data_IF_217086788491
#
_entry.id   IF_217086788491
#
_cell.length_a   1.000
_cell.length_b   1.000
_cell.length_c   1.000
_cell.angle_alpha   90.00
_cell.angle_beta   90.00
_cell.angle_gamma   90.00
#
_symmetry.space_group_name_H-M   'P 1'
#
loop_
_entity.id
_entity.type
_entity.pdbx_description
1 polymer ?
#
# COMPACT_ATOMS: atom_id res chain seq x y z
N UNK A 1 10.24 4.17 8.33
CA UNK A 1 10.22 4.85 7.31
C UNK A 1 11.16 4.80 6.74
N UNK A 2 12.08 4.40 5.67
CA UNK A 2 13.07 4.85 4.98
C UNK A 2 12.96 5.32 3.55
N UNK A 3 13.25 6.43 2.80
CA UNK A 3 13.30 7.04 1.84
C UNK A 3 14.87 7.45 1.57
N UNK A 4 14.89 6.99 0.65
CA UNK A 4 16.08 7.05 -0.14
C UNK A 4 16.58 7.27 -1.86
N UNK A 5 16.65 8.51 -2.00
CA UNK A 5 16.82 9.44 -3.58
C UNK A 5 18.41 9.84 -3.69
N UNK A 6 17.96 9.39 -4.81
CA UNK A 6 19.60 10.15 -5.80
C UNK A 6 19.30 11.03 -6.89
N UNK A 7 19.60 12.43 -6.78
CA UNK A 7 19.46 13.04 -7.88
C UNK A 7 20.81 13.12 -8.88
N UNK A 8 20.60 14.22 -10.09
CA UNK A 8 21.41 15.30 -10.62
C UNK A 8 21.80 16.02 -10.18
N UNK A 9 22.63 17.09 -10.33
CA UNK A 9 23.49 18.42 -10.50
C UNK A 9 22.10 19.52 -10.62
N UNK A 10 20.85 19.10 -10.99
CA UNK A 10 19.97 20.06 -11.22
C UNK A 10 19.06 19.49 -9.92
N UNK A 11 18.78 18.60 -9.33
CA UNK A 11 18.41 18.34 -8.08
C UNK A 11 16.67 16.99 -8.82
N UNK A 12 17.10 16.45 -9.78
CA UNK A 12 15.86 15.65 -10.86
C UNK A 12 16.13 14.18 -10.45
N UNK A 13 15.24 13.42 -9.30
CA UNK A 13 15.21 12.05 -9.14
C UNK A 13 15.70 11.37 -9.96
N UNK A 14 17.07 10.55 -10.05
CA UNK A 14 17.09 9.51 -10.68
C UNK A 14 17.13 8.42 -10.47
N UNK A 15 17.07 7.99 -8.87
CA UNK A 15 16.35 6.92 -8.84
C UNK A 15 15.88 6.96 -6.63
N UNK A 16 14.82 6.18 -6.97
CA UNK A 16 13.86 6.24 -5.23
C UNK A 16 13.78 5.10 -4.89
N UNK A 17 13.94 4.35 -3.98
CA UNK A 17 14.20 2.96 -2.72
C UNK A 17 13.02 3.60 -1.67
N UNK A 18 12.37 2.49 -1.34
CA UNK A 18 10.87 3.54 -0.17
C UNK A 18 11.07 1.99 0.50
N UNK A 19 11.05 2.11 1.35
CA UNK A 19 11.20 0.73 2.46
C UNK A 19 9.68 1.43 3.76
N UNK A 20 8.92 1.20 3.60
CA UNK A 20 7.74 1.60 4.27
C UNK A 20 7.73 1.11 5.74
N UNK A 21 6.81 1.52 6.48
CA UNK A 21 6.07 0.96 7.53
C UNK A 21 6.15 -0.62 7.56
N UNK A 22 4.74 -0.69 7.12
CA UNK A 22 4.09 -2.26 7.14
C UNK A 22 5.52 -3.12 6.26
N UNK A 23 5.55 -2.49 5.43
CA UNK A 23 6.64 -3.80 4.63
C UNK A 23 8.00 -4.40 5.81
N UNK A 24 8.23 -3.54 6.53
CA UNK A 24 9.44 -4.42 7.80
C UNK A 24 8.43 -5.52 8.40
N UNK A 25 6.75 -5.25 8.63
CA UNK A 25 5.89 -6.84 9.62
C UNK A 25 5.57 -7.19 8.37
N UNK A 26 5.47 -7.80 7.03
CA UNK A 26 5.49 -8.38 6.33
C UNK A 26 5.07 -9.80 6.75
N UNK A 27 6.41 -10.57 6.70
CA UNK A 27 6.97 -11.95 7.50
C UNK A 27 6.15 -12.14 8.81
N UNK A 28 6.00 -10.79 9.98
CA UNK A 28 5.43 -11.29 11.54
C UNK A 28 4.27 -11.35 10.73
N UNK A 29 3.71 -10.86 9.96
CA UNK A 29 1.91 -10.42 9.58
C UNK A 29 1.35 -11.90 9.48
N UNK A 30 2.63 -12.38 8.37
CA UNK A 30 1.87 -13.78 7.69
C UNK A 30 1.96 -14.71 8.52
N UNK A 31 3.25 -14.33 9.83
CA UNK A 31 3.26 -15.98 10.87
C UNK A 31 2.40 -15.78 11.82
N UNK A 32 1.99 -14.40 11.79
CA UNK A 32 0.71 -14.12 12.96
C UNK A 32 -0.56 -14.43 12.84
N UNK A 33 -1.01 -14.47 11.31
CA UNK A 33 -2.21 -14.95 10.55
C UNK A 33 -2.22 -16.78 10.28
N UNK A 34 -0.78 -16.95 10.24
CA UNK A 34 -0.61 -18.55 10.22
C UNK A 34 -1.24 -19.37 11.38
N UNK A 35 -0.12 -18.92 13.01
CA UNK A 35 -0.77 -19.19 14.14
C UNK A 35 -1.78 -18.74 14.63
N UNK A 36 -2.19 -18.14 13.93
CA UNK A 36 -3.92 -17.74 14.44
C UNK A 36 -5.01 -18.13 13.75
N UNK A 37 -4.94 -19.00 12.22
CA UNK A 37 -5.22 -20.35 11.59
C UNK A 37 -5.25 -21.46 12.32
N UNK A 38 -3.64 -21.62 12.69
CA UNK A 38 -3.85 -23.32 13.29
C UNK A 38 -4.53 -22.89 14.91
N UNK A 39 -4.44 -22.28 15.55
CA UNK A 39 -5.05 -21.94 16.54
C UNK A 39 -6.75 -22.25 16.80
N UNK A 40 -7.27 -21.74 15.70
CA UNK A 40 -8.50 -21.43 15.93
C UNK A 40 -9.46 -22.70 15.12
N UNK A 41 -8.73 -22.88 13.63
CA UNK A 41 -9.65 -23.39 12.87
C UNK A 41 -8.79 -25.48 13.19
N UNK A 42 -10.14 -25.85 13.14
CA UNK A 42 -9.58 -27.44 13.62
C UNK A 42 -11.15 -28.55 12.87
N UNK A 43 -9.91 -29.36 12.71
CA UNK A 43 -11.17 -30.30 12.16
C UNK A 43 -11.84 -30.24 10.69
N UNK A 44 -11.09 -28.82 9.73
CA UNK A 44 -11.76 -28.74 8.48
C UNK A 44 -12.74 -27.71 8.32
N UNK A 45 -13.49 -27.30 9.89
CA UNK A 45 -14.22 -26.13 9.96
C UNK A 45 -13.72 -25.20 9.83
N UNK A 46 -14.73 -24.13 9.20
CA UNK A 46 -14.76 -22.86 8.82
C UNK A 46 -15.77 -21.66 8.87
N UNK A 47 -15.69 -21.01 9.76
CA UNK A 47 -16.98 -20.26 9.71
C UNK A 47 -16.72 -18.47 10.14
N UNK A 48 -17.27 -17.64 9.42
CA UNK A 48 -17.16 -16.75 9.48
C UNK A 48 -16.45 -15.79 10.63
N UNK A 49 -17.29 -16.68 11.87
CA UNK A 49 -16.02 -15.98 13.26
C UNK A 49 -15.11 -16.76 13.64
N UNK A 50 -14.47 -17.69 12.88
CA UNK A 50 -13.36 -18.07 12.72
C UNK A 50 -12.18 -17.21 11.91
N UNK A 51 -12.82 -16.61 10.59
CA UNK A 51 -12.00 -16.01 9.61
C UNK A 51 -11.91 -14.92 10.24
N UNK A 52 -12.87 -13.78 11.36
CA UNK A 52 -12.92 -12.71 11.50
C UNK A 52 -11.63 -12.74 12.59
N UNK A 53 -11.35 -13.78 13.68
CA UNK A 53 -10.51 -14.29 14.49
C UNK A 53 -9.09 -14.48 14.04
N UNK A 54 -9.45 -14.89 12.81
CA UNK A 54 -7.71 -14.99 11.84
C UNK A 54 -7.41 -13.49 11.51
N UNK A 55 -8.34 -12.82 11.21
CA UNK A 55 -7.80 -11.23 10.36
C UNK A 55 -7.61 -10.75 11.85
N UNK A 56 -8.20 -10.62 12.50
CA UNK A 56 -7.68 -9.84 13.88
C UNK A 56 -6.24 -9.85 13.73
N UNK A 57 -5.67 -10.65 13.66
CA UNK A 57 -3.98 -11.18 13.66
C UNK A 57 -3.80 -10.17 12.65
N UNK A 58 -3.96 -9.92 11.77
CA UNK A 58 -3.08 -9.00 10.64
C UNK A 58 -3.71 -7.41 11.53
N UNK A 59 -4.64 -7.13 11.40
CA UNK A 59 -5.31 -5.93 11.59
C UNK A 59 -4.56 -5.65 13.38
N UNK A 60 -4.50 -6.00 13.94
CA UNK A 60 -3.43 -5.74 15.48
C UNK A 60 -2.17 -5.03 14.97
N UNK A 61 -1.67 -5.46 13.31
CA UNK A 61 -0.76 -4.49 12.97
C UNK A 61 -0.60 -2.60 12.33
N UNK A 62 -2.27 -3.06 12.19
CA UNK A 62 -2.63 -1.54 11.55
C UNK A 62 -1.92 -1.58 10.06
N UNK A 63 -2.04 -2.84 9.40
CA UNK A 63 -0.77 -2.62 7.93
C UNK A 63 -1.47 -1.73 6.75
N UNK A 64 -1.06 -0.86 6.57
CA UNK A 64 -1.08 -0.43 5.94
C UNK A 64 -0.70 -1.08 3.97
N UNK A 65 -1.07 -1.38 3.73
CA UNK A 65 -0.75 -2.15 2.13
C UNK A 65 -0.54 -1.58 1.36
N UNK A 66 -1.64 -0.43 0.65
CA UNK A 66 -1.06 0.11 -0.22
C UNK A 66 0.32 1.13 0.05
N UNK A 67 0.55 1.46 1.18
CA UNK A 67 1.71 1.87 1.68
C UNK A 67 2.94 0.82 1.00
N UNK A 68 2.71 -0.50 1.66
CA UNK A 68 3.56 -1.15 2.06
C UNK A 68 4.08 -1.95 0.47
N UNK A 69 3.19 -1.81 -0.81
CA UNK A 69 3.28 -2.06 -2.40
C UNK A 69 3.86 -1.27 -2.95
N UNK A 70 3.74 0.45 -2.17
CA UNK A 70 3.51 1.33 -3.43
C UNK A 70 2.55 1.06 -4.72
N UNK A 71 1.60 0.12 -4.44
CA UNK A 71 1.17 -0.41 -5.41
C UNK A 71 -1.01 0.26 -4.87
N UNK A 72 -1.14 1.14 -5.47
CA UNK A 72 -2.65 0.95 -5.16
C UNK A 72 -3.60 -0.27 -6.43
N UNK A 73 -4.52 -0.72 -5.78
CA UNK A 73 -5.08 -1.80 -6.48
C UNK A 73 -5.91 -0.64 -7.90
N UNK A 74 -5.09 -0.90 -9.07
CA UNK A 74 -6.14 -0.06 -10.47
C UNK A 74 -4.82 1.57 -10.44
N UNK A 75 -5.02 1.80 -11.24
CA UNK A 75 -4.75 3.16 -11.56
C UNK A 75 -4.78 4.92 -10.41
N UNK A 76 -3.68 5.06 -10.96
CA UNK A 76 -3.53 6.65 -9.91
C UNK A 76 -4.72 7.50 -10.82
N UNK A 77 -6.17 7.83 -10.82
CA UNK A 77 -6.54 9.44 -11.78
C UNK A 77 -6.11 10.39 -11.53
N UNK A 78 -4.77 10.41 -11.88
CA UNK A 78 -4.51 11.77 -11.97
C UNK A 78 -5.05 12.72 -13.63
N UNK A 79 -6.03 13.17 -12.82
CA UNK A 79 -6.06 14.73 -13.99
C UNK A 79 -5.69 16.00 -14.21
N UNK A 80 -4.64 16.31 -14.61
CA UNK A 80 -3.73 17.45 -14.46
C UNK A 80 -4.80 18.73 -15.42
N UNK A 81 -5.82 19.33 -15.14
CA UNK A 81 -6.10 20.64 -15.60
C UNK A 81 -5.36 21.75 -15.91
N UNK A 82 -4.85 22.00 -17.48
CA UNK A 82 -4.18 23.11 -17.31
C UNK A 82 -4.69 24.42 -18.09
N UNK A 83 -4.67 25.64 -17.42
CA UNK A 83 -5.76 26.57 -17.76
C UNK A 83 -4.66 27.89 -17.93
N UNK A 84 -4.87 28.93 -19.35
CA UNK A 84 -4.40 30.01 -19.50
C UNK A 84 -4.42 31.08 -18.46
N UNK A 85 -3.92 32.24 -18.74
CA UNK A 85 -3.99 32.98 -17.71
C UNK A 85 -5.17 34.03 -17.68
N UNK A 86 -6.04 34.13 -18.35
CA UNK A 86 -7.83 34.12 -18.58
C UNK A 86 -8.44 32.63 -17.87
N UNK A 87 -7.76 32.13 -17.18
CA UNK A 87 -8.83 31.03 -16.36
C UNK A 87 -9.37 30.39 -17.49
N UNK A 88 -8.90 30.01 -19.06
CA UNK A 88 -9.59 29.28 -19.67
C UNK A 88 -8.44 27.64 -20.03
N UNK A 89 -9.50 26.73 -19.71
CA UNK A 89 -9.11 25.45 -20.11
C UNK A 89 -8.41 25.20 -21.53
N UNK A 90 -7.25 25.04 -21.58
CA UNK A 90 -6.46 24.99 -22.42
C UNK A 90 -5.61 23.39 -22.92
N UNK A 91 -6.00 22.51 -22.00
CA UNK A 91 -5.21 21.34 -21.68
C UNK A 91 -6.25 20.48 -20.54
N UNK A 92 -5.78 19.09 -20.51
CA UNK A 92 -6.20 18.45 -19.74
C UNK A 92 -5.53 16.62 -19.97
N UNK A 93 -4.97 16.91 -19.15
CA UNK A 93 -3.82 15.17 -19.35
C UNK A 93 -4.48 14.44 -18.32
N UNK A 94 -4.24 13.54 -18.59
CA UNK A 94 -5.09 12.25 -17.46
C UNK A 94 -4.38 10.76 -17.58
N UNK A 95 -4.00 11.05 -16.61
CA UNK A 95 -3.06 9.57 -16.19
C UNK A 95 -3.97 8.27 -15.93
N UNK A 96 -3.93 7.19 -16.69
CA UNK A 96 -4.44 5.88 -16.14
C UNK A 96 -3.88 5.01 -16.09
#
# INVERSE_FOLDING_TARGET
>A
LFHHYETDERGIIKMANMIVATANNAARIAMSVDRAAKGVIKGGKVTEGLLNKVEMAFRAYDPCLGCATHSLPGHLPLVANIYNSQRRLVDQVAQG
#
